data_IF_478224047190
#
_entry.id   IF_478224047190
#
_cell.length_a   1.000
_cell.length_b   1.000
_cell.length_c   1.000
_cell.angle_alpha   90.00
_cell.angle_beta   90.00
_cell.angle_gamma   90.00
#
_symmetry.space_group_name_H-M   'P 1'
#
loop_
_entity.id
_entity.type
_entity.pdbx_description
1 polymer ?
#
# COMPACT_ATOMS: atom_id res chain seq x y z
N UNK A 1 -0.23 1.77 8.98
CA UNK A 1 -0.78 0.98 9.62
C UNK A 1 -1.32 0.94 7.92
N UNK A 2 -2.39 0.02 8.28
CA UNK A 2 -2.80 -0.77 6.82
C UNK A 2 -4.81 -0.57 7.36
N UNK A 3 -5.17 -0.56 6.40
CA UNK A 3 -7.04 -0.80 7.06
C UNK A 3 -7.63 -2.34 6.62
N UNK A 4 -8.54 -2.28 6.95
CA UNK A 4 -9.28 -3.48 7.07
C UNK A 4 -10.87 -3.07 6.82
N UNK A 5 -11.60 -3.64 6.13
CA UNK A 5 -13.32 -3.43 6.01
C UNK A 5 -13.90 -4.32 6.52
N UNK A 6 -14.87 -4.03 7.18
CA UNK A 6 -15.88 -5.15 7.86
C UNK A 6 -16.99 -5.49 7.14
N UNK A 7 -17.26 -6.43 6.57
CA UNK A 7 -17.89 -7.37 5.68
C UNK A 7 -19.67 -6.95 5.80
N UNK A 8 -19.89 -7.32 7.31
CA UNK A 8 -21.50 -7.38 7.81
C UNK A 8 -21.71 -5.59 7.73
N UNK A 9 -21.23 -4.73 7.72
CA UNK A 9 -21.29 -2.74 7.51
C UNK A 9 -21.18 -2.63 6.12
N UNK A 10 -20.12 -2.87 5.25
CA UNK A 10 -20.04 -2.61 4.33
C UNK A 10 -21.14 -2.47 3.41
N UNK A 11 -22.19 -1.15 2.70
CA UNK A 11 -23.04 -0.61 1.76
C UNK A 11 -22.74 -1.19 0.85
N UNK A 12 -21.19 -1.40 0.10
CA UNK A 12 -21.00 -1.37 -1.39
C UNK A 12 -21.22 0.39 -1.66
N UNK A 13 -20.54 1.24 -1.37
CA UNK A 13 -21.00 2.35 -2.21
C UNK A 13 -19.60 2.46 -3.10
N UNK A 14 -18.36 1.84 -2.88
CA UNK A 14 -17.25 2.44 -3.61
C UNK A 14 -16.31 3.77 -2.83
N UNK A 15 -17.00 4.41 -2.30
CA UNK A 15 -16.05 5.75 -2.06
C UNK A 15 -15.14 5.79 -1.35
N UNK A 16 -14.51 4.69 -0.63
CA UNK A 16 -13.49 4.45 -0.51
C UNK A 16 -12.45 4.28 -1.35
N UNK A 17 -12.68 3.35 -2.94
CA UNK A 17 -11.86 2.80 -4.16
C UNK A 17 -11.60 4.09 -4.51
N UNK A 18 -12.52 5.23 -5.06
CA UNK A 18 -12.29 6.43 -5.49
C UNK A 18 -11.51 7.18 -5.08
N UNK A 19 -11.69 7.06 -3.40
CA UNK A 19 -10.49 8.10 -2.78
C UNK A 19 -8.82 7.35 -3.04
N UNK A 20 -8.64 6.19 -3.21
CA UNK A 20 -6.90 5.48 -2.64
C UNK A 20 -6.30 6.00 -3.68
N UNK A 21 -5.26 6.50 -3.23
CA UNK A 21 -4.32 6.94 -4.07
C UNK A 21 -3.47 6.00 -4.59
N UNK A 22 -3.01 4.77 -4.23
CA UNK A 22 -2.19 3.99 -4.30
C UNK A 22 -3.28 3.28 -5.29
N UNK A 23 -4.34 2.85 -5.31
CA UNK A 23 -5.37 1.71 -5.98
C UNK A 23 -5.19 0.38 -5.38
N UNK A 24 -5.14 0.56 -3.90
CA UNK A 24 -5.16 -0.48 -2.65
C UNK A 24 -6.54 -1.68 -2.22
N UNK A 25 -7.43 -1.00 -3.30
CA UNK A 25 -9.01 -1.05 -2.69
C UNK A 25 -9.58 -1.92 -3.92
N UNK A 26 -9.93 -3.20 -3.59
CA UNK A 26 -10.09 -4.03 -4.49
C UNK A 26 -12.02 -4.79 -4.58
N UNK A 27 -12.60 -5.10 -5.40
CA UNK A 27 -13.95 -5.50 -5.31
C UNK A 27 -13.50 -6.82 -4.74
N UNK A 28 -14.49 -7.61 -4.00
CA UNK A 28 -14.79 -8.73 -3.47
C UNK A 28 -16.49 -8.99 -4.77
N UNK A 29 -16.30 -9.76 -5.85
CA UNK A 29 -17.68 -10.17 -5.89
C UNK A 29 -18.01 -11.37 -5.04
N UNK A 30 -19.51 -11.16 -4.30
CA UNK A 30 -19.75 -12.74 -3.43
C UNK A 30 -20.70 -12.97 -3.85
N UNK A 31 -21.15 -14.15 -3.80
CA UNK A 31 -22.14 -15.19 -3.93
C UNK A 31 -23.61 -14.26 -3.96
N UNK A 32 -23.44 -13.31 -2.58
CA UNK A 32 -24.45 -12.47 -2.41
C UNK A 32 -24.54 -11.18 -3.40
N UNK A 33 -25.27 -10.85 -3.85
CA UNK A 33 -26.06 -9.44 -4.44
C UNK A 33 -25.18 -8.32 -4.61
N UNK A 34 -24.42 -8.51 -3.28
CA UNK A 34 -23.81 -7.03 -2.65
C UNK A 34 -22.29 -7.45 -3.12
N UNK A 35 -21.61 -6.06 -3.68
CA UNK A 35 -20.43 -6.00 -3.74
C UNK A 35 -19.75 -5.50 -2.63
N UNK A 36 -19.05 -6.19 -1.99
CA UNK A 36 -18.04 -5.88 -0.71
C UNK A 36 -16.60 -5.45 -1.03
N UNK A 37 -15.61 -4.87 -0.73
CA UNK A 37 -14.46 -4.01 -0.41
C UNK A 37 -12.86 -4.88 0.07
N UNK A 38 -12.02 -4.92 -0.10
CA UNK A 38 -10.73 -5.67 0.30
C UNK A 38 -10.15 -4.37 0.41
N UNK A 39 -9.15 -4.24 1.05
CA UNK A 39 -7.81 -3.26 1.47
C UNK A 39 -6.65 -4.67 0.99
N UNK A 40 -5.55 -4.12 -0.08
CA UNK A 40 -4.23 -4.61 -0.17
C UNK A 40 -3.16 -3.95 0.83
N UNK A 41 -2.79 -4.61 1.96
CA UNK A 41 -1.99 -4.13 2.84
C UNK A 41 -0.47 -3.78 1.89
N UNK A 42 -0.60 -4.65 1.14
CA UNK A 42 0.75 -4.07 0.42
C UNK A 42 1.24 -2.82 -0.77
N UNK A 43 -0.44 -2.50 -1.16
CA UNK A 43 -0.61 -1.57 -1.60
C UNK A 43 -1.06 -0.07 -0.92
N UNK A 44 -1.54 -0.27 0.20
CA UNK A 44 -1.88 0.87 1.08
C UNK A 44 -0.84 1.60 1.68
N UNK A 45 -1.00 2.81 1.52
CA UNK A 45 0.26 3.83 2.17
C UNK A 45 -0.09 4.56 3.14
N UNK A 46 -0.65 3.85 4.12
CA UNK A 46 -1.44 4.80 4.91
C UNK A 46 -1.76 5.92 5.46
N UNK A 47 -2.63 6.34 4.08
CA UNK A 47 -3.00 7.83 3.99
C UNK A 47 -4.16 8.30 4.84
N UNK A 48 -4.63 7.26 5.55
CA UNK A 48 -6.34 7.52 6.54
C UNK A 48 -7.63 8.19 5.42
N UNK A 49 -7.04 8.17 3.84
CA UNK A 49 -8.50 8.86 2.85
C UNK A 49 -9.47 7.68 3.32
N UNK A 50 -9.43 6.83 3.24
CA UNK A 50 -10.73 5.56 2.89
C UNK A 50 -11.50 5.41 4.06
N UNK A 51 -11.15 5.52 6.02
CA UNK A 51 -11.54 5.76 6.56
C UNK A 51 -12.53 6.95 6.81
N UNK A 52 -11.80 7.93 6.62
CA UNK A 52 -12.23 9.19 6.87
C UNK A 52 -13.94 9.63 5.50
N UNK A 53 -13.47 8.91 4.72
CA UNK A 53 -14.61 8.96 3.27
C UNK A 53 -16.16 7.63 3.70
N UNK A 54 -15.53 7.26 4.54
CA UNK A 54 -16.57 5.90 5.04
C UNK A 54 -17.92 6.67 5.49
N UNK A 55 -19.15 6.44 4.94
CA UNK A 55 -20.26 6.70 5.52
C UNK A 55 -20.76 6.10 6.51
N UNK A 56 -20.30 4.71 6.45
CA UNK A 56 -21.12 3.99 7.88
C UNK A 56 -19.62 3.09 8.54
N UNK A 57 -18.57 3.94 8.74
CA UNK A 57 -17.59 3.56 9.59
C UNK A 57 -17.04 2.02 9.49
N UNK A 58 -16.93 1.25 8.01
CA UNK A 58 -16.51 0.11 8.57
C UNK A 58 -15.19 -0.44 8.48
N UNK A 59 -14.55 0.71 8.57
CA UNK A 59 -13.21 0.47 8.04
C UNK A 59 -12.03 0.80 9.13
N UNK A 60 -11.30 -0.06 9.53
CA UNK A 60 -10.68 -0.11 10.75
C UNK A 60 -9.27 -0.40 10.64
N UNK A 61 -8.27 0.57 11.13
CA UNK A 61 -7.12 0.18 11.36
C UNK A 61 -6.20 -1.38 11.64
N UNK A 62 -5.20 -1.70 10.54
CA UNK A 62 -4.80 -2.82 10.78
C UNK A 62 -3.35 -2.81 11.63
N UNK A 63 -3.37 -2.94 12.99
CA UNK A 63 -1.99 -2.62 13.62
C UNK A 63 -0.45 -3.35 13.72
N UNK A 64 -0.57 -4.35 13.19
CA UNK A 64 0.83 -5.09 12.97
C UNK A 64 0.82 -5.17 11.09
N UNK A 65 0.19 -4.49 10.37
CA UNK A 65 0.59 -4.34 9.42
C UNK A 65 2.30 -3.36 9.12
N UNK A 66 2.52 -3.82 7.94
CA UNK A 66 3.88 -3.16 7.60
C UNK A 66 3.52 -1.49 6.92
N UNK A 67 3.95 -0.64 7.70
CA UNK A 67 4.09 0.99 7.09
C UNK A 67 4.27 1.25 6.00
N UNK A 68 4.11 2.64 5.55
CA UNK A 68 4.87 3.21 4.56
C UNK A 68 5.94 4.41 5.60
N UNK A 69 7.02 4.86 5.31
CA UNK A 69 7.83 5.24 5.95
C UNK A 69 8.21 5.20 7.09
N UNK A 70 7.60 3.60 7.85
CA UNK A 70 8.11 2.96 9.04
C UNK A 70 9.80 2.81 9.30
N UNK A 71 9.34 1.90 9.79
CA UNK A 71 11.03 0.98 10.42
C UNK A 71 11.37 0.42 9.26
N UNK A 72 12.92 1.01 9.16
CA UNK A 72 13.39 0.47 8.22
C UNK A 72 13.19 0.44 6.07
N UNK A 73 11.97 1.72 6.40
CA UNK A 73 11.70 2.33 4.89
C UNK A 73 12.93 3.45 4.80
N UNK A 74 13.63 2.84 3.52
CA UNK A 74 14.87 4.25 3.11
C UNK A 74 14.22 5.67 3.44
N UNK A 75 12.56 6.07 3.36
CA UNK A 75 12.39 7.39 3.22
C UNK A 75 11.64 7.83 4.81
N UNK A 76 11.87 6.59 5.94
CA UNK A 76 11.52 6.91 7.28
C UNK A 76 11.97 8.52 7.98
N UNK A 77 11.56 9.16 8.48
CA UNK A 77 11.95 10.61 8.83
C UNK A 77 13.45 10.89 9.73
N UNK A 78 14.00 9.53 10.14
CA UNK A 78 15.20 9.71 10.57
C UNK A 78 16.55 9.01 9.32
N UNK A 79 16.04 8.91 8.37
CA UNK A 79 16.86 8.71 7.26
C UNK A 79 17.13 9.89 6.34
N UNK A 80 18.75 9.43 6.12
CA UNK A 80 19.02 11.02 5.09
C UNK A 80 18.51 11.09 3.48
N UNK A 81 17.70 9.99 3.35
CA UNK A 81 16.80 9.87 1.96
C UNK A 81 15.45 10.40 2.14
N UNK A 82 14.34 10.95 3.18
CA UNK A 82 13.58 11.49 3.77
C UNK A 82 12.75 12.34 2.64
N UNK A 83 13.50 13.18 2.10
CA UNK A 83 13.02 14.02 0.80
C UNK A 83 13.13 13.35 -0.47
N UNK A 84 13.59 12.07 -0.58
CA UNK A 84 13.30 11.53 -1.63
C UNK A 84 11.76 10.96 -1.87
N UNK A 85 10.99 10.55 -3.22
CA UNK A 85 10.23 10.28 -3.28
C UNK A 85 10.48 8.40 -3.74
N UNK A 86 8.67 8.13 -3.24
CA UNK A 86 8.73 6.57 -3.76
C UNK A 86 7.08 6.38 -4.77
N UNK A 87 7.28 5.38 -5.20
CA UNK A 87 6.12 5.35 -6.19
C UNK A 87 4.70 4.53 -5.58
N UNK A 88 5.25 3.98 -4.18
CA UNK A 88 4.24 3.66 -2.86
C UNK A 88 3.56 2.15 -3.98
N UNK A 89 4.35 1.70 -4.48
CA UNK A 89 4.19 0.10 -5.34
C UNK A 89 3.53 0.85 -6.24
N UNK A 90 2.96 1.42 -6.94
CA UNK A 90 2.63 2.01 -8.42
C UNK A 90 3.33 1.67 -9.71
N UNK A 91 4.52 2.15 -9.17
CA UNK A 91 5.94 1.81 -10.36
C UNK A 91 6.56 0.95 -9.86
N UNK A 92 6.90 -0.11 -10.64
CA UNK A 92 8.13 -1.71 -9.89
C UNK A 92 9.20 -1.65 -11.46
N UNK A 93 10.02 -2.10 -10.40
CA UNK A 93 11.75 -2.06 -11.33
C UNK A 93 11.41 -3.42 -11.83
N UNK A 94 11.50 -3.57 -12.99
CA UNK A 94 10.69 -5.01 -14.29
C UNK A 94 12.10 -5.79 -14.01
N UNK A 95 13.22 -5.72 -13.39
CA UNK A 95 14.21 -6.73 -12.72
C UNK A 95 13.94 -7.68 -11.67
N UNK A 96 13.44 -6.53 -10.22
CA UNK A 96 13.36 -7.52 -9.23
C UNK A 96 11.75 -7.32 -8.15
N UNK A 97 11.16 -6.43 -9.40
CA UNK A 97 9.99 -6.03 -8.60
C UNK A 97 9.81 -5.28 -7.51
N UNK A 98 11.25 -4.30 -7.29
CA UNK A 98 11.48 -3.08 -5.89
C UNK A 98 10.51 -2.26 -6.45
N UNK A 99 10.01 -1.49 -5.49
CA UNK A 99 9.39 -0.27 -5.82
C UNK A 99 10.51 0.63 -6.49
N UNK A 100 9.89 1.61 -7.33
CA UNK A 100 10.98 2.46 -7.68
C UNK A 100 10.83 4.19 -6.88
N UNK A 101 12.13 4.57 -7.07
CA UNK A 101 11.99 6.09 -6.11
C UNK A 101 12.65 7.06 -7.05
N UNK A 102 12.84 8.29 -6.99
CA UNK A 102 13.48 9.45 -7.35
C UNK A 102 14.38 10.36 -6.35
N UNK A 103 14.81 11.04 -7.05
CA UNK A 103 15.36 11.88 -5.88
C UNK A 103 14.99 13.38 -6.08
N UNK A 104 14.77 13.97 -5.23
CA UNK A 104 14.51 15.51 -4.94
C UNK A 104 14.78 16.41 -6.43
N UNK A 105 14.15 16.91 -7.28
CA UNK A 105 14.03 17.60 -8.28
C UNK A 105 14.86 16.83 -9.52
N UNK A 106 14.47 15.39 -9.45
CA UNK A 106 14.93 14.30 -10.70
C UNK A 106 13.29 13.68 -11.26
N UNK A 107 13.39 14.32 -12.05
CA UNK A 107 11.90 13.32 -12.98
C UNK A 107 12.60 11.35 -13.21
N UNK A 108 13.61 11.15 -12.99
CA UNK A 108 13.84 9.99 -13.84
C UNK A 108 13.48 8.86 -11.77
N UNK A 109 12.99 8.04 -11.97
CA UNK A 109 12.56 6.81 -11.80
C UNK A 109 13.93 5.65 -11.53
N UNK A 110 14.57 5.32 -10.47
CA UNK A 110 15.33 4.23 -10.33
C UNK A 110 15.13 3.12 -9.40
N UNK A 111 15.36 1.47 -9.72
CA UNK A 111 15.32 0.94 -8.50
C UNK A 111 16.61 1.44 -7.31
N UNK A 112 16.45 1.23 -6.24
CA UNK A 112 17.15 1.33 -4.89
C UNK A 112 18.54 0.43 -5.20
N UNK A 113 17.43 -0.90 -5.27
CA UNK A 113 18.27 -2.15 -5.47
C UNK A 113 19.46 -2.01 -6.57
N UNK A 114 18.46 -2.00 -7.80
CA UNK A 114 19.32 -2.76 -9.11
C UNK A 114 20.41 -1.57 -9.24
N UNK A 115 20.16 -0.18 -9.13
CA UNK A 115 20.65 1.24 -9.99
C UNK A 115 21.68 1.73 -8.66
N UNK A 116 20.68 1.79 -7.33
CA UNK A 116 21.35 2.35 -6.38
C UNK A 116 22.23 1.60 -5.26
N UNK A 117 21.97 0.26 -5.56
CA UNK A 117 22.86 -0.87 -4.55
C UNK A 117 22.26 -0.61 -3.09
N UNK A 118 21.38 0.13 -2.75
CA UNK A 118 20.87 0.65 -1.45
C UNK A 118 20.27 -0.29 -0.72
N UNK A 119 19.37 -1.11 -1.00
CA UNK A 119 18.36 -1.52 -0.44
C UNK A 119 17.54 -2.11 -1.08
N UNK A 120 16.51 -3.17 -0.58
CA UNK A 120 15.10 -3.40 -0.90
C UNK A 120 13.59 -2.67 0.05
N UNK A 121 12.59 -2.54 -0.30
CA UNK A 121 11.32 -1.69 0.29
C UNK A 121 11.04 -2.92 1.22
N UNK A 122 10.44 -2.30 2.24
CA UNK A 122 10.70 -3.41 3.36
C UNK A 122 9.41 -4.21 3.39
N UNK A 123 8.26 -3.36 2.59
CA UNK A 123 7.07 -4.02 1.93
C UNK A 123 7.05 -5.24 0.97
N UNK A 124 8.15 -4.92 -0.10
CA UNK A 124 8.42 -5.54 -1.17
C UNK A 124 9.22 -6.86 -0.63
N UNK A 125 9.91 -6.84 -0.04
CA UNK A 125 10.79 -7.90 1.18
C UNK A 125 9.94 -8.85 1.97
N UNK A 126 8.49 -7.99 2.84
CA UNK A 126 7.32 -8.69 3.13
C UNK A 126 6.53 -9.52 2.44
N UNK A 127 6.56 -9.09 1.66
CA UNK A 127 5.58 -10.03 0.41
C UNK A 127 5.82 -10.97 -0.07
N UNK A 128 7.29 -11.48 -0.02
CA UNK A 128 7.81 -12.78 -0.20
C UNK A 128 8.34 -13.89 0.80
N UNK A 129 7.57 -12.94 1.88
CA UNK A 129 7.33 -14.01 3.10
C UNK A 129 6.02 -14.47 3.13
N UNK A 130 5.87 -16.20 3.00
CA UNK A 130 4.20 -16.70 3.10
C UNK A 130 3.22 -16.67 3.71
N UNK A 131 3.50 -15.80 5.02
CA UNK A 131 2.15 -15.18 5.67
C UNK A 131 1.75 -13.78 5.03
N UNK A 132 2.43 -13.73 4.28
CA UNK A 132 1.50 -12.40 3.24
C UNK A 132 1.17 -12.71 2.06
N UNK A 133 1.35 -13.79 1.53
CA UNK A 133 0.75 -14.48 -0.05
C UNK A 133 -0.53 -15.09 0.48
N UNK A 134 -1.06 -14.93 1.40
CA UNK A 134 -2.76 -15.31 1.86
C UNK A 134 -4.13 -14.14 1.00
N UNK A 135 -3.59 -12.99 0.80
CA UNK A 135 -4.66 -12.66 0.36
C UNK A 135 -5.04 -13.27 -0.67
N UNK A 136 -6.51 -13.60 -1.54
CA UNK A 136 -6.47 -14.09 -2.74
C UNK A 136 -6.67 -12.86 -3.42
N UNK A 137 -5.90 -12.60 -4.63
CA UNK A 137 -6.70 -12.33 -5.77
C UNK A 137 -7.37 -12.22 -6.51
#
# INVERSE_FOLDING_TARGET
>A
MSYYIVDDICIGCGACEYVCPTLAIGRLDSESYRVTFIIDEMLCNDCDACPSTCPVDCIHQEPESIICHGRGCPLNERSTLRDWECSELVERCPTCDNVLWREPGSEKWICFKCDAGQGTCPKVRAAQKPEYRVVPR
#
